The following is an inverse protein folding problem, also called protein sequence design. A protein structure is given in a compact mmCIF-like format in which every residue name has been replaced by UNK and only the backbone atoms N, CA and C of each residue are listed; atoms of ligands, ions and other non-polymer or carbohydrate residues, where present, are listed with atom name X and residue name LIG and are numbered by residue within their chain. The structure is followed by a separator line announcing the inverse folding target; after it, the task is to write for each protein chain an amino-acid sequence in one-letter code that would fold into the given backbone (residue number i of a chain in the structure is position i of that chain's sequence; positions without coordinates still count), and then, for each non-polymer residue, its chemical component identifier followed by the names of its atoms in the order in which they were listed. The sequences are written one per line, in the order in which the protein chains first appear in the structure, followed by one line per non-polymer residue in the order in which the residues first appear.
data_IF_078784101685
#
_entry.id   IF_078784101685
#
_cell.length_a   1.000
_cell.length_b   1.000
_cell.length_c   1.000
_cell.angle_alpha   90.00
_cell.angle_beta   90.00
_cell.angle_gamma   90.00
#
_symmetry.space_group_name_H-M   'P 1'
#
loop_
_entity.id
_entity.type
_entity.pdbx_description
1 polymer ?
#
# COMPACT_ATOMS: atom_id res chain seq x y z
N UNK A 1 21.54 -1.82 -3.24
CA UNK A 1 20.72 -3.21 -2.91
C UNK A 1 19.62 -3.16 -3.45
N UNK A 2 18.56 -4.02 -3.78
CA UNK A 2 17.49 -3.80 -4.30
C UNK A 2 16.57 -4.34 -4.32
N UNK A 3 16.74 -4.78 -2.81
CA UNK A 3 15.43 -5.79 -2.30
C UNK A 3 14.32 -4.84 -1.41
N UNK A 4 13.15 -4.94 -1.46
CA UNK A 4 12.46 -4.01 -0.21
C UNK A 4 11.04 -4.73 0.46
N UNK A 5 10.48 -4.54 1.14
CA UNK A 5 9.44 -5.19 1.70
C UNK A 5 8.96 -4.43 2.43
N UNK A 6 7.55 -4.47 1.99
CA UNK A 6 6.85 -3.05 2.34
C UNK A 6 5.26 -4.05 3.31
N UNK A 7 4.92 -3.25 4.47
CA UNK A 7 3.82 -3.93 4.76
C UNK A 7 2.89 -2.63 4.80
N UNK A 8 1.94 -2.75 3.96
CA UNK A 8 0.73 -1.34 4.16
C UNK A 8 -0.20 -1.56 4.61
N UNK A 9 -0.72 -0.27 4.68
CA UNK A 9 -1.85 -0.34 5.13
C UNK A 9 -2.64 1.10 4.90
N UNK A 10 -4.00 0.99 4.33
CA UNK A 10 -4.75 2.54 4.36
C UNK A 10 -6.27 2.15 4.80
N UNK A 11 -6.95 3.47 5.69
CA UNK A 11 -8.16 3.45 5.79
C UNK A 11 -9.01 4.72 6.20
N UNK A 12 -9.73 4.73 6.23
CA UNK A 12 -10.46 6.16 6.17
C UNK A 12 -11.58 5.65 7.29
N UNK A 13 -11.65 6.86 8.52
CA UNK A 13 -12.52 6.80 9.72
C UNK A 13 -13.92 7.58 8.96
N UNK A 14 -14.54 6.38 9.36
CA UNK A 14 -16.17 6.62 8.37
C UNK A 14 -15.48 6.25 7.03
N UNK A 15 -16.39 5.38 6.05
CA UNK A 15 -16.18 5.21 4.68
C UNK A 15 -17.51 6.04 3.95
N UNK A 16 -17.11 7.03 3.09
CA UNK A 16 -15.71 7.52 2.91
C UNK A 16 -15.77 8.33 4.28
N UNK A 17 -14.23 9.03 4.59
CA UNK A 17 -14.06 10.09 5.45
C UNK A 17 -12.58 10.33 5.39
N UNK A 18 -11.93 11.21 6.69
CA UNK A 18 -10.58 11.24 6.75
C UNK A 18 -10.24 10.19 6.54
N UNK A 19 -8.72 10.09 5.74
CA UNK A 19 -8.09 8.89 5.15
C UNK A 19 -6.09 9.10 5.52
N UNK A 20 -6.18 8.37 5.83
CA UNK A 20 -4.95 8.09 5.95
C UNK A 20 -3.90 6.74 5.49
N UNK A 21 -2.69 6.67 5.15
CA UNK A 21 -1.68 4.96 4.89
C UNK A 21 -0.49 5.02 5.86
N UNK A 22 -0.10 4.26 6.01
CA UNK A 22 1.12 3.28 6.67
C UNK A 22 1.80 2.56 6.10
N UNK A 23 3.10 3.05 6.12
CA UNK A 23 3.97 1.72 5.51
C UNK A 23 5.10 1.82 6.20
N UNK A 24 5.50 0.10 6.43
CA UNK A 24 6.66 0.02 7.14
C UNK A 24 7.85 -0.55 5.86
N UNK A 25 8.69 0.12 5.74
CA UNK A 25 9.70 -0.43 4.34
C UNK A 25 10.76 -0.32 4.73
N UNK A 26 11.14 -2.16 4.65
CA UNK A 26 12.48 -2.73 5.12
C UNK A 26 13.42 -2.80 3.87
N UNK A 27 14.49 -2.28 4.01
CA UNK A 27 15.71 -2.43 3.09
C UNK A 27 16.50 -3.62 3.84
N UNK A 28 17.46 -3.83 2.89
CA UNK A 28 18.54 -5.04 3.23
C UNK A 28 19.54 -4.32 4.33
N UNK A 29 19.91 -4.88 5.07
CA UNK A 29 20.60 -4.14 5.73
C UNK A 29 20.34 -3.69 6.84
N UNK A 30 19.12 -3.85 6.80
CA UNK A 30 18.00 -3.67 8.51
C UNK A 30 17.72 -2.29 8.35
N UNK A 31 17.70 -0.93 7.08
CA UNK A 31 17.00 0.14 7.31
C UNK A 31 15.92 -0.10 7.24
N UNK A 32 14.95 0.71 8.01
CA UNK A 32 13.41 0.66 8.17
C UNK A 32 13.05 1.98 7.96
N UNK A 33 12.39 1.89 7.44
CA UNK A 33 11.35 3.58 7.14
C UNK A 33 9.98 3.29 7.13
N UNK A 34 9.67 4.13 8.32
CA UNK A 34 7.99 4.23 8.36
C UNK A 34 7.55 5.57 8.10
N UNK A 35 6.18 5.39 7.32
CA UNK A 35 5.80 6.37 7.07
C UNK A 35 4.34 6.52 7.16
N UNK A 36 3.56 7.52 7.90
CA UNK A 36 2.44 7.88 8.38
C UNK A 36 2.21 9.12 7.11
N UNK A 37 1.01 9.10 6.41
CA UNK A 37 0.71 9.99 5.60
C UNK A 37 -0.93 9.75 5.25
N UNK A 38 -1.50 11.18 5.87
CA UNK A 38 -2.90 11.81 5.52
C UNK A 38 -3.01 11.97 4.35
N UNK A 39 -4.27 11.54 3.70
CA UNK A 39 -4.63 11.36 1.96
C UNK A 39 -5.78 12.15 1.64
N UNK A 40 -6.71 12.75 2.18
CA UNK A 40 -8.13 13.64 2.87
C UNK A 40 -9.16 12.68 2.97
N UNK A 41 -10.06 12.96 2.20
CA UNK A 41 -11.23 12.21 2.81
C UNK A 41 -11.26 11.36 0.99
N UNK A 42 -11.38 10.36 1.37
CA UNK A 42 -11.03 8.70 0.76
C UNK A 42 -12.10 7.90 1.05
N UNK A 43 -12.37 6.76 0.21
CA UNK A 43 -13.15 5.74 0.67
C UNK A 43 -12.24 4.20 1.64
N UNK A 44 -12.20 3.45 2.37
CA UNK A 44 -11.26 2.26 2.45
C UNK A 44 -10.28 1.83 1.14
N UNK A 45 -10.84 1.73 0.32
CA UNK A 45 -10.44 0.90 -0.80
C UNK A 45 -9.36 1.64 -1.52
N UNK A 46 -9.53 2.82 -1.71
CA UNK A 46 -8.81 3.87 -2.26
C UNK A 46 -7.66 4.31 -0.91
N UNK A 47 -8.09 4.49 0.06
CA UNK A 47 -6.93 4.29 0.60
C UNK A 47 -5.37 3.65 0.83
N UNK A 48 -6.31 1.66 0.84
CA UNK A 48 -5.82 0.84 0.54
C UNK A 48 -4.42 0.90 -0.61
N UNK A 49 -5.31 1.34 -1.71
CA UNK A 49 -4.72 1.21 -3.28
C UNK A 49 -3.39 2.55 -2.77
N UNK A 50 -4.06 3.84 -2.42
CA UNK A 50 -2.79 4.88 -1.88
C UNK A 50 -1.61 3.92 -1.57
N UNK A 51 -1.34 3.51 -0.25
CA UNK A 51 -0.79 2.87 0.25
C UNK A 51 0.28 1.53 -0.83
N UNK A 52 -0.24 0.67 -1.46
CA UNK A 52 0.15 0.18 -2.74
C UNK A 52 0.89 0.99 -3.47
N UNK A 53 0.42 2.46 -3.86
CA UNK A 53 0.86 3.19 -4.74
C UNK A 53 2.11 3.93 -4.20
N UNK A 54 1.93 4.40 -2.98
CA UNK A 54 3.12 4.95 -2.61
C UNK A 54 4.33 4.24 -2.27
N UNK A 55 3.84 2.86 -1.63
CA UNK A 55 5.29 1.62 -1.64
C UNK A 55 6.37 1.68 -2.93
N UNK A 56 5.24 1.36 -4.00
CA UNK A 56 5.77 1.12 -5.73
C UNK A 56 6.80 2.47 -5.63
N UNK A 57 5.99 3.26 -5.48
CA UNK A 57 6.53 4.95 -6.12
C UNK A 57 7.74 4.32 -5.19
N UNK A 58 7.99 4.57 -4.10
CA UNK A 58 9.14 4.63 -3.17
C UNK A 58 10.45 3.82 -4.16
N UNK A 59 9.78 2.77 -3.92
CA UNK A 59 10.46 1.31 -4.96
C UNK A 59 11.22 1.71 -6.06
N UNK A 60 10.65 1.89 -6.61
CA UNK A 60 10.63 2.98 -8.23
C UNK A 60 11.83 3.59 -7.98
N UNK A 61 11.58 4.87 -6.96
CA UNK A 61 12.71 5.78 -6.66
C UNK A 61 13.76 5.45 -6.40
N UNK A 62 13.71 4.52 -5.54
CA UNK A 62 15.26 3.78 -4.81
C UNK A 62 15.59 3.05 -6.25
N UNK A 63 15.44 2.42 -7.18
CA UNK A 63 16.01 1.72 -8.29
C UNK A 63 16.00 0.68 -7.60
N UNK A 64 14.75 -0.51 -6.86
CA UNK A 64 14.74 -1.49 -5.87
C UNK A 64 14.40 -2.66 -7.35
N UNK A 65 14.78 -3.50 -7.26
CA UNK A 65 14.81 -4.59 -8.16
C UNK A 65 13.57 -5.49 -8.18
N UNK A 66 13.03 -5.72 -6.93
CA UNK A 66 12.44 -6.12 -6.28
C UNK A 66 11.62 -5.27 -5.35
N UNK A 67 10.23 -5.73 -4.56
CA UNK A 67 9.52 -5.35 -4.05
C UNK A 67 8.11 -6.29 -3.80
N UNK A 68 8.76 -6.98 -2.35
CA UNK A 68 7.60 -7.49 -1.67
C UNK A 68 6.25 -6.92 -0.90
N UNK A 69 5.45 -6.94 -1.19
CA UNK A 69 3.76 -6.08 -0.68
C UNK A 69 2.80 -7.07 0.23
N UNK A 70 3.20 -6.68 1.63
CA UNK A 70 2.60 -7.45 1.82
C UNK A 70 1.28 -6.43 2.60
N UNK A 71 0.00 -6.86 2.53
CA UNK A 71 -1.37 -6.05 2.23
C UNK A 71 -2.47 -7.15 3.22
N UNK A 72 -3.48 -6.39 4.51
CA UNK A 72 -4.34 -7.28 4.82
C UNK A 72 -5.45 -6.66 4.03
N UNK A 73 -5.83 -6.31 2.64
CA UNK A 73 -7.35 -6.50 1.98
C UNK A 73 -6.79 -6.91 0.74
N UNK A 74 -7.91 -8.26 1.38
CA UNK A 74 -7.96 -9.12 -0.03
C UNK A 74 -8.19 -8.59 -1.02
N UNK A 75 -9.31 -7.81 -1.35
CA UNK A 75 -10.22 -6.88 -2.87
C UNK A 75 -8.73 -6.81 -3.25
N UNK A 76 -7.78 -5.68 -2.27
CA UNK A 76 -6.81 -5.28 -3.43
C UNK A 76 -5.90 -5.69 -4.12
N UNK A 77 -4.99 -7.18 -3.15
CA UNK A 77 -4.12 -7.86 -3.24
C UNK A 77 -4.78 -8.66 -4.95
N UNK A 78 -6.03 -9.36 -4.68
CA UNK A 78 -6.73 -10.09 -5.78
C UNK A 78 -6.94 -9.54 -6.66
N UNK A 79 -7.05 -8.26 -6.78
CA UNK A 79 -6.98 -6.97 -8.10
C UNK A 79 -5.61 -7.13 -8.37
N UNK A 80 -4.92 -6.95 -7.52
CA UNK A 80 -3.27 -6.32 -8.14
C UNK A 80 -2.77 -7.77 -9.08
N UNK A 81 -3.21 -9.15 -8.84
CA UNK A 81 -2.59 -10.17 -8.50
C UNK A 81 -3.73 -10.57 -10.09
N UNK A 82 -4.97 -9.79 -10.68
CA UNK A 82 -5.46 -10.21 -11.15
C UNK A 82 -6.22 -11.26 -11.54
N UNK A 83 -6.73 -11.57 -10.29
CA UNK A 83 -7.30 -13.05 -9.72
C UNK A 83 -8.82 -12.14 -9.81
N UNK A 84 -8.90 -11.20 -9.35
CA UNK A 84 -10.50 -10.36 -9.67
C UNK A 84 -10.05 -9.22 -10.59
N UNK A 85 -11.20 -9.66 -11.28
CA UNK A 85 -11.22 -8.11 -12.27
C UNK A 85 -11.58 -6.54 -11.55
N UNK A 86 -10.58 -5.64 -11.73
CA UNK A 86 -10.96 -4.39 -11.16
C UNK A 86 -11.74 -3.67 -12.14
N UNK A 87 -13.54 -3.68 -11.52
CA UNK A 87 -14.59 -3.57 -12.03
C UNK A 87 -15.33 -2.08 -11.92
N UNK A 88 -15.21 -1.26 -10.38
CA UNK A 88 -15.05 -0.08 -9.72
C UNK A 88 -14.24 0.69 -10.62
N UNK A 89 -14.81 2.18 -11.34
CA UNK A 89 -14.70 2.80 -11.68
C UNK A 89 -13.41 4.22 -11.15
N UNK A 90 -13.64 3.83 -9.88
CA UNK A 90 -13.18 4.82 -8.76
C UNK A 90 -11.38 4.37 -8.33
N UNK A 91 -11.50 2.85 -8.77
CA UNK A 91 -10.34 1.93 -8.47
C UNK A 91 -9.34 1.61 -9.58
N UNK A 92 -10.00 2.03 -11.00
CA UNK A 92 -9.96 1.68 -11.81
C UNK A 92 -8.36 2.14 -12.48
N UNK A 93 -8.26 3.30 -12.03
CA UNK A 93 -7.04 4.25 -12.75
C UNK A 93 -5.86 3.97 -11.07
N UNK A 94 -6.25 4.05 -10.25
CA UNK A 94 -5.49 3.48 -9.49
C UNK A 94 -4.51 1.90 -9.24
N UNK A 95 -5.71 1.29 -9.80
CA UNK A 95 -4.84 -0.39 -10.11
C UNK A 95 -4.18 -0.18 -11.35
N UNK A 96 -4.52 0.64 -12.12
CA UNK A 96 -3.98 0.45 -13.54
C UNK A 96 -2.13 1.13 -13.15
N UNK A 97 -2.54 2.31 -12.66
CA UNK A 97 -0.93 2.93 -12.33
C UNK A 97 -0.35 1.62 -11.41
N UNK A 98 -0.72 1.23 -10.35
CA UNK A 98 -0.13 0.39 -9.54
C UNK A 98 0.65 -0.51 -10.29
N UNK A 99 -0.44 -1.32 -11.07
CA UNK A 99 -0.03 -2.37 -12.20
C UNK A 99 1.08 -2.09 -12.99
N UNK A 100 0.95 -1.11 -13.69
CA UNK A 100 1.98 -0.13 -14.34
C UNK A 100 3.62 -0.19 -13.80
N UNK A 101 3.55 0.41 -12.64
CA UNK A 101 4.69 0.88 -12.15
C UNK A 101 5.35 -0.83 -11.41
N UNK A 102 4.32 -1.58 -11.25
CA UNK A 102 5.09 -2.98 -11.33
C UNK A 102 5.84 -3.80 -11.97
N UNK A 103 5.20 -3.18 -13.57
CA UNK A 103 6.28 -4.00 -14.40
C UNK A 103 7.51 -3.59 -14.32
N UNK A 104 8.39 -2.40 -13.60
CA UNK A 104 9.33 -2.00 -13.79
C UNK A 104 10.25 -2.39 -12.48
N UNK A 105 9.72 -3.47 -12.17
CA UNK A 105 10.72 -4.19 -11.12
C UNK A 105 10.00 -5.65 -10.88
N UNK A 106 10.58 -6.54 -10.28
CA UNK A 106 9.87 -7.73 -9.53
C UNK A 106 9.03 -7.92 -8.63
N UNK A 107 7.72 -7.72 -8.74
CA UNK A 107 6.69 -7.33 -8.05
C UNK A 107 5.75 -8.64 -6.94
N UNK A 108 5.31 -8.65 -6.08
CA UNK A 108 4.96 -9.30 -5.42
C UNK A 108 4.26 -8.97 -4.60
N UNK A 109 3.07 -9.07 -4.19
CA UNK A 109 1.99 -8.50 -3.29
C UNK A 109 1.35 -9.83 -2.33
N UNK A 110 1.16 -10.60 -1.31
CA UNK A 110 0.47 -10.83 -0.49
C UNK A 110 -0.11 -10.92 0.39
N UNK A 111 -1.53 -11.31 0.42
CA UNK A 111 -2.43 -10.90 1.36
C UNK A 111 -2.26 -11.67 3.12
N UNK A 112 -2.17 -10.98 3.89
CA UNK A 112 -1.97 -11.63 5.69
C UNK A 112 -3.19 -10.60 6.13
N UNK A 113 -3.27 -11.36 7.38
CA UNK A 113 -4.05 -11.26 8.55
C UNK A 113 -3.99 -9.75 9.13
N UNK A 114 -4.80 -9.04 9.71
CA UNK A 114 -4.75 -7.86 10.01
C UNK A 114 -3.67 -7.99 11.69
N UNK A 115 -3.17 -9.10 11.92
CA UNK A 115 -2.73 -9.56 13.19
C UNK A 115 -1.30 -9.54 13.30
N UNK A 116 -1.23 -9.73 12.00
CA UNK A 116 0.13 -9.81 11.44
C UNK A 116 0.92 -8.04 10.22
N UNK A 117 -0.40 -7.14 10.37
CA UNK A 117 -0.27 -5.48 10.12
C UNK A 117 -0.04 -4.53 10.73
N UNK A 118 0.29 -5.01 12.32
CA UNK A 118 -0.59 -3.56 13.01
C UNK A 118 0.50 -3.20 12.84
N UNK A 119 1.27 -2.25 12.64
CA UNK A 119 2.88 -1.00 12.67
C UNK A 119 2.18 -0.32 11.41
N UNK A 120 1.89 -0.71 10.20
CA UNK A 120 1.32 0.10 9.28
C UNK A 120 0.23 0.11 9.55
N UNK A 121 -0.74 -0.45 9.97
CA UNK A 121 -2.13 0.03 10.77
C UNK A 121 -1.92 0.81 11.78
N UNK A 122 -1.37 1.06 12.63
CA UNK A 122 -1.07 2.17 13.84
C UNK A 122 -0.82 3.17 12.84
N UNK A 123 0.55 2.93 11.72
CA UNK A 123 0.80 4.33 11.18
C UNK A 123 -0.31 5.28 10.39
N UNK A 124 -1.05 4.05 9.60
CA UNK A 124 -2.46 5.14 9.12
C UNK A 124 -4.14 5.42 9.78
N UNK A 125 -3.39 5.02 10.57
CA UNK A 125 -4.70 5.69 11.85
C UNK A 125 -3.68 7.15 12.49
N UNK A 126 -2.51 6.89 12.77
CA UNK A 126 -1.79 8.19 13.52
C UNK A 126 -2.16 9.63 12.32
N UNK A 127 -2.27 8.83 10.59
CA UNK A 127 -1.99 10.06 10.04
C UNK A 127 -3.33 10.98 10.03
N UNK A 128 -4.22 10.02 10.22
CA UNK A 128 -5.36 11.02 10.33
C UNK A 128 -5.67 11.85 11.66
N UNK A 129 -5.29 10.58 13.15
CA UNK A 129 -5.31 11.77 14.44
C UNK A 129 -4.25 13.19 14.24
N UNK A 130 -3.77 12.69 13.61
CA UNK A 130 -2.21 13.62 13.82
C UNK A 130 -2.43 14.71 12.81
N UNK A 131 -3.16 14.70 11.56
CA UNK A 131 -3.20 15.59 11.03
C UNK A 131 -3.35 17.25 10.93
#
# INVERSE_FOLDING_TARGET
MSELVAYVDGGSHGNPGPAGIGIVLEAPGGETIRISKWIGHQDNNVAEYAAVLEALQLAVARNAKRLQVYCDSEVVVRQMTGEYACRSPRLYSLNWTCRKLARALEFTISHIPRELNLEANTLANNAVRCR
#
